data_IF_044620626265
#
_entry.id   IF_044620626265
#
_cell.length_a   1.000
_cell.length_b   1.000
_cell.length_c   1.000
_cell.angle_alpha   90.00
_cell.angle_beta   90.00
_cell.angle_gamma   90.00
#
_symmetry.space_group_name_H-M   'P 1'
#
loop_
_entity.id
_entity.type
_entity.pdbx_description
1 polymer ?
#
# COMPACT_ATOMS: atom_id res chain seq x y z
N UNK A 1 6.17 5.65 -26.02
CA UNK A 1 5.29 5.75 -24.92
C UNK A 1 4.41 4.48 -24.45
N UNK A 2 4.69 3.43 -23.84
CA UNK A 2 4.18 2.34 -24.12
C UNK A 2 2.27 2.47 -23.05
N UNK A 3 1.38 2.26 -23.82
CA UNK A 3 0.50 1.91 -23.73
C UNK A 3 0.29 1.09 -21.96
N UNK A 4 -0.87 2.11 -20.84
CA UNK A 4 -1.35 1.91 -19.92
C UNK A 4 -1.67 0.11 -19.59
N UNK A 5 -1.29 -1.08 -19.49
CA UNK A 5 -1.67 -2.25 -18.90
C UNK A 5 -0.40 -2.34 -17.84
N UNK A 6 -1.47 -3.02 -16.88
CA UNK A 6 -0.96 -3.50 -15.47
C UNK A 6 0.14 -4.00 -15.58
N UNK A 7 0.66 -4.81 -16.59
CA UNK A 7 2.03 -5.07 -16.29
C UNK A 7 3.20 -3.88 -16.26
N UNK A 8 2.78 -3.19 -17.73
CA UNK A 8 3.70 -1.99 -17.27
C UNK A 8 3.71 -1.03 -16.15
N UNK A 9 2.73 -0.47 -15.94
CA UNK A 9 2.39 0.11 -14.35
C UNK A 9 3.29 -0.98 -13.36
N UNK A 10 2.69 -1.91 -13.46
CA UNK A 10 4.13 -2.57 -12.36
C UNK A 10 5.38 -2.50 -12.33
N UNK A 11 5.41 -2.70 -13.29
CA UNK A 11 7.12 -2.64 -13.88
C UNK A 11 7.71 -1.37 -13.74
N UNK A 12 7.29 -0.35 -14.29
CA UNK A 12 7.25 1.43 -13.63
C UNK A 12 7.65 1.46 -11.94
N UNK A 13 6.18 0.88 -11.12
CA UNK A 13 6.34 0.84 -10.10
C UNK A 13 7.21 0.16 -9.09
N UNK A 14 7.80 -0.75 -9.81
CA UNK A 14 8.70 -1.82 -8.98
C UNK A 14 9.78 -1.42 -9.23
N UNK A 15 10.53 -0.45 -10.45
CA UNK A 15 11.45 0.39 -10.56
C UNK A 15 12.02 1.61 -9.71
N UNK A 16 10.75 2.52 -9.66
CA UNK A 16 10.91 3.15 -8.13
C UNK A 16 10.93 2.93 -7.14
N UNK A 17 10.48 1.63 -6.73
CA UNK A 17 10.62 0.90 -5.36
C UNK A 17 12.20 0.60 -5.20
N UNK A 18 13.08 -0.03 -6.72
CA UNK A 18 14.10 -0.23 -6.11
C UNK A 18 15.10 0.88 -5.80
N UNK A 19 14.36 2.31 -6.21
CA UNK A 19 15.65 3.33 -5.38
C UNK A 19 15.07 3.83 -4.58
N UNK A 20 13.59 2.98 -4.02
CA UNK A 20 13.48 4.37 -3.02
C UNK A 20 13.63 2.95 -1.47
N UNK A 21 14.00 1.56 -1.99
CA UNK A 21 14.25 0.66 -0.84
C UNK A 21 15.42 1.24 0.48
N UNK A 22 16.69 1.98 0.34
CA UNK A 22 17.45 2.28 1.03
C UNK A 22 16.75 3.39 2.12
N UNK A 23 15.60 4.02 1.38
CA UNK A 23 15.16 5.12 2.50
C UNK A 23 14.36 4.39 3.28
N UNK A 24 13.68 3.32 2.69
CA UNK A 24 12.56 2.89 3.57
C UNK A 24 13.70 1.72 5.05
N UNK A 25 14.56 1.54 4.49
CA UNK A 25 14.77 0.52 5.39
C UNK A 25 15.90 1.65 6.61
N UNK A 26 16.17 2.74 6.34
CA UNK A 26 17.10 3.48 6.77
C UNK A 26 15.70 4.18 7.92
N UNK A 27 14.51 4.82 7.10
CA UNK A 27 13.52 5.00 8.02
C UNK A 27 12.90 3.99 9.19
N UNK A 28 12.79 3.00 8.89
CA UNK A 28 12.41 1.57 9.72
C UNK A 28 13.90 1.78 10.79
N UNK A 29 14.89 1.99 10.59
CA UNK A 29 15.97 1.43 11.87
C UNK A 29 16.08 2.43 11.93
N UNK A 30 15.70 3.48 12.11
CA UNK A 30 15.62 4.84 12.32
C UNK A 30 14.72 4.76 13.98
N UNK A 31 13.48 4.57 13.46
CA UNK A 31 11.93 4.47 14.33
C UNK A 31 12.53 3.00 15.27
N UNK A 32 13.15 2.25 14.70
CA UNK A 32 13.33 1.21 15.75
C UNK A 32 14.32 1.85 17.18
N UNK A 33 15.73 2.46 16.55
CA UNK A 33 16.77 2.97 17.57
C UNK A 33 15.85 3.79 18.30
N UNK A 34 15.16 4.63 17.90
CA UNK A 34 14.40 5.59 18.29
C UNK A 34 13.45 5.71 19.05
N UNK A 35 12.89 4.02 19.39
CA UNK A 35 11.21 3.47 19.96
C UNK A 35 10.08 3.91 19.90
N UNK A 36 10.09 4.47 18.37
CA UNK A 36 8.95 5.50 18.14
C UNK A 36 8.04 4.48 16.83
N UNK A 37 7.08 4.66 16.53
CA UNK A 37 5.82 3.68 16.00
C UNK A 37 5.93 4.25 14.95
N UNK A 38 6.32 4.14 13.30
CA UNK A 38 6.42 3.94 12.32
C UNK A 38 5.10 3.57 10.99
N UNK A 39 4.55 4.32 11.02
CA UNK A 39 3.63 4.01 9.33
C UNK A 39 3.94 4.70 8.38
N UNK A 40 4.53 3.62 7.30
CA UNK A 40 4.78 4.16 5.75
C UNK A 40 3.74 3.25 4.88
N UNK A 41 3.09 4.67 4.73
CA UNK A 41 2.20 3.93 3.01
C UNK A 41 2.99 4.64 1.69
N UNK A 42 2.25 3.95 0.87
CA UNK A 42 2.24 3.83 -0.79
C UNK A 42 2.45 2.99 -1.78
N UNK A 43 2.24 2.99 -3.05
CA UNK A 43 2.48 1.73 -4.16
C UNK A 43 4.08 1.16 -4.08
N UNK A 44 4.53 1.72 -3.81
CA UNK A 44 5.92 1.21 -3.44
C UNK A 44 6.79 0.27 -2.84
N UNK A 45 5.30 -0.36 -1.62
CA UNK A 45 5.37 -0.95 -0.63
C UNK A 45 4.81 -2.53 -1.13
N UNK A 46 5.87 -2.59 -2.21
CA UNK A 46 4.85 -4.39 -3.75
C UNK A 46 5.59 -5.58 -2.27
N UNK A 47 4.12 -6.49 -1.88
CA UNK A 47 4.76 -7.81 -1.42
C UNK A 47 5.62 -8.33 -2.26
N UNK A 48 6.51 -9.12 -1.72
CA UNK A 48 7.31 -10.27 -1.89
C UNK A 48 8.85 -9.17 -2.92
N UNK A 49 8.49 -8.65 -3.22
CA UNK A 49 9.88 -7.44 -3.52
C UNK A 49 9.91 -6.57 -2.06
N UNK A 50 9.22 -6.06 -1.31
CA UNK A 50 9.69 -5.31 0.31
C UNK A 50 8.91 -6.40 1.20
N UNK A 51 10.28 -7.54 1.99
CA UNK A 51 9.59 -8.38 3.19
C UNK A 51 9.97 -7.82 3.95
N UNK A 52 8.71 -7.63 4.84
CA UNK A 52 8.73 -6.96 6.26
C UNK A 52 9.92 -7.41 7.21
N UNK A 53 10.34 -9.01 7.29
CA UNK A 53 11.00 -9.47 7.84
C UNK A 53 12.83 -8.79 7.85
N UNK A 54 12.79 -8.58 6.61
CA UNK A 54 14.08 -8.06 6.29
C UNK A 54 14.36 -6.84 6.63
N UNK A 55 13.22 -5.47 7.11
CA UNK A 55 13.35 -4.79 7.62
C UNK A 55 13.30 -4.73 9.25
N UNK A 56 12.56 -5.80 9.10
CA UNK A 56 12.42 -5.48 11.28
C UNK A 56 11.10 -4.80 11.33
N UNK A 57 9.80 -4.95 10.28
CA UNK A 57 8.68 -4.39 10.26
C UNK A 57 7.56 -5.08 10.69
N UNK A 58 6.82 -4.97 11.45
CA UNK A 58 5.90 -5.53 12.16
C UNK A 58 4.23 -6.02 11.52
N UNK A 59 4.29 -5.11 10.38
CA UNK A 59 3.40 -5.56 9.38
C UNK A 59 3.61 -4.96 7.80
N UNK A 60 3.26 -5.61 6.87
CA UNK A 60 3.05 -4.94 5.40
C UNK A 60 1.60 -5.84 5.35
N UNK A 61 1.07 -4.96 4.75
CA UNK A 61 -0.70 -4.79 3.78
C UNK A 61 -0.68 -4.68 3.13
N UNK A 62 -1.34 -4.76 2.02
CA UNK A 62 -2.39 -3.93 0.80
C UNK A 62 -3.51 -3.88 1.26
N UNK A 63 -4.32 -2.38 0.72
CA UNK A 63 -5.56 -1.95 1.11
C UNK A 63 -5.72 -2.14 -0.16
N UNK A 64 -7.29 -2.70 -0.23
CA UNK A 64 -8.16 -3.28 -1.05
C UNK A 64 -9.26 -1.80 -0.93
N UNK A 65 -9.69 -1.28 -2.17
CA UNK A 65 -10.78 -0.51 -2.60
C UNK A 65 -11.91 -1.07 -3.72
N UNK A 66 -12.71 -2.30 -2.97
CA UNK A 66 -12.89 -3.22 -4.16
C UNK A 66 -13.99 -2.80 -5.33
N UNK A 67 -14.92 -1.78 -5.22
CA UNK A 67 -15.49 -0.85 -5.84
C UNK A 67 -14.20 -0.03 -7.00
N UNK A 68 -14.19 -0.43 -7.98
CA UNK A 68 -13.53 0.77 -8.82
C UNK A 68 -14.14 2.17 -8.90
N UNK A 69 -15.44 2.52 -8.98
CA UNK A 69 -15.69 3.68 -8.92
C UNK A 69 -15.58 4.54 -7.35
N UNK A 70 -15.91 4.32 -6.41
CA UNK A 70 -15.59 4.48 -5.08
C UNK A 70 -13.98 5.28 -4.72
N UNK A 71 -13.11 3.80 -5.20
CA UNK A 71 -11.73 3.95 -5.72
C UNK A 71 -11.34 5.41 -6.18
N UNK A 72 -12.09 5.38 -7.60
CA UNK A 72 -11.45 6.84 -8.40
C UNK A 72 -12.20 8.10 -7.21
N UNK A 73 -13.01 7.82 -6.95
CA UNK A 73 -14.01 9.07 -6.35
C UNK A 73 -12.83 9.32 -5.27
N UNK A 74 -12.20 8.63 -4.28
CA UNK A 74 -11.37 8.93 -3.48
C UNK A 74 -9.81 9.48 -3.67
N UNK A 75 -9.69 8.71 -5.12
CA UNK A 75 -8.63 9.68 -5.69
C UNK A 75 -8.69 11.16 -6.08
N UNK A 76 -10.04 11.48 -6.42
CA UNK A 76 -10.49 12.60 -6.60
C UNK A 76 -10.97 13.30 -5.54
N UNK A 77 -10.93 13.09 -4.24
CA UNK A 77 -11.14 14.10 -3.01
C UNK A 77 -10.42 14.80 -3.01
N UNK A 78 -11.14 16.02 -2.26
CA UNK A 78 -10.41 17.41 -1.94
C UNK A 78 -9.04 16.70 -0.63
N UNK A 79 -9.30 16.03 -0.22
CA UNK A 79 -7.58 15.79 0.59
C UNK A 79 -6.50 15.23 -0.26
N UNK A 80 -6.78 15.14 -1.24
CA UNK A 80 -5.84 15.08 -2.59
C UNK A 80 -4.99 16.41 -3.26
N UNK A 81 -5.53 17.51 -2.53
CA UNK A 81 -4.65 18.64 -2.86
C UNK A 81 -3.73 18.84 -4.01
N UNK A 82 -3.76 19.56 -5.32
CA UNK A 82 -2.59 19.64 -5.85
C UNK A 82 -2.40 18.51 -6.93
N UNK A 83 -3.50 17.49 -6.70
CA UNK A 83 -3.64 16.55 -8.03
C UNK A 83 -4.90 17.05 -9.02
N UNK A 84 -4.04 17.62 -10.08
CA UNK A 84 -5.26 17.07 -11.26
C UNK A 84 -5.47 15.60 -11.65
N UNK A 85 -5.98 14.73 -11.66
CA UNK A 85 -6.02 13.49 -12.72
C UNK A 85 -6.94 13.05 -13.21
N UNK A 86 -6.49 12.74 -14.38
CA UNK A 86 -7.20 12.43 -15.60
C UNK A 86 -7.83 10.94 -15.93
N UNK A 87 -9.20 11.06 -16.46
CA UNK A 87 -9.65 9.61 -16.95
C UNK A 87 -8.47 8.29 -16.93
N UNK A 88 -7.63 8.59 -17.36
CA UNK A 88 -6.15 8.09 -18.05
C UNK A 88 -5.50 7.89 -16.60
N UNK A 89 -5.21 8.56 -15.63
CA UNK A 89 -4.75 8.35 -14.50
C UNK A 89 -5.60 7.19 -13.76
N UNK A 90 -7.09 7.83 -13.70
CA UNK A 90 -7.35 6.70 -12.78
C UNK A 90 -7.49 5.28 -12.95
N UNK A 91 -7.48 5.30 -14.74
CA UNK A 91 -7.55 3.68 -14.80
C UNK A 91 -5.98 3.18 -14.18
N UNK A 92 -5.11 3.73 -14.59
CA UNK A 92 -3.84 3.79 -13.99
C UNK A 92 -3.76 2.98 -12.41
N UNK A 93 -4.44 3.67 -11.84
CA UNK A 93 -4.61 4.21 -10.51
C UNK A 93 -5.55 2.58 -10.11
N UNK A 94 -6.87 1.82 -10.81
CA UNK A 94 -7.37 0.97 -10.94
C UNK A 94 -6.22 -0.50 -11.31
N UNK A 95 -5.39 -0.11 -12.12
CA UNK A 95 -4.65 -1.43 -12.85
C UNK A 95 -3.66 -1.22 -11.58
N UNK A 96 -3.06 -0.20 -11.05
CA UNK A 96 -2.07 -0.48 -9.97
C UNK A 96 -2.59 -1.37 -8.85
N UNK A 97 -3.64 -0.99 -8.09
CA UNK A 97 -4.05 -1.78 -7.48
C UNK A 97 -4.55 -3.18 -7.45
N UNK A 98 -5.07 -3.79 -8.65
CA UNK A 98 -5.04 -5.09 -9.19
C UNK A 98 -3.51 -5.90 -9.22
N UNK A 99 -2.87 -5.25 -9.62
CA UNK A 99 -1.37 -5.64 -9.41
C UNK A 99 -0.92 -5.89 -8.43
N UNK A 100 -0.66 -4.64 -7.49
CA UNK A 100 -0.64 -4.91 -5.98
C UNK A 100 -1.56 -6.19 -5.09
N UNK A 101 -2.77 -6.58 -5.60
CA UNK A 101 -3.50 -7.19 -4.77
C UNK A 101 -3.21 -8.81 -6.02
N UNK A 102 -2.62 -8.79 -7.08
CA UNK A 102 -2.11 -9.72 -7.18
C UNK A 102 -0.90 -10.33 -6.39
N UNK A 103 0.59 -9.31 -6.62
CA UNK A 103 1.57 -9.41 -5.95
C UNK A 103 1.07 -9.93 -4.29
N UNK A 104 0.56 -9.54 -3.79
CA UNK A 104 -0.44 -10.36 -1.76
C UNK A 104 -0.42 -11.10 -2.26
N UNK A 105 -1.28 -11.75 -2.77
CA UNK A 105 -2.04 -13.18 -3.38
C UNK A 105 -0.64 -14.32 -3.35
N UNK A 106 0.14 -13.50 -3.79
CA UNK A 106 1.19 -14.69 -5.22
C UNK A 106 1.96 -14.54 -3.53
N UNK A 107 2.58 -13.42 -2.96
CA UNK A 107 3.35 -13.63 -1.46
C UNK A 107 2.83 -14.18 -0.01
N UNK A 108 1.54 -13.91 0.23
CA UNK A 108 0.99 -14.36 1.20
C UNK A 108 0.66 -12.81 2.13
N UNK A 109 0.81 -11.98 1.70
CA UNK A 109 0.32 -10.89 2.41
C UNK A 109 -0.85 -10.58 2.37
N UNK A 110 -1.33 -9.98 3.83
CA UNK A 110 -2.49 -9.34 4.46
C UNK A 110 -3.32 -8.82 3.54
N UNK A 111 -4.22 -8.71 3.17
CA UNK A 111 -5.19 -7.76 2.51
C UNK A 111 -6.36 -6.67 3.15
N UNK A 112 -6.19 -5.69 3.64
CA UNK A 112 -7.14 -5.41 4.33
C UNK A 112 -8.51 -4.78 2.95
N UNK A 113 -9.62 -4.47 3.42
CA UNK A 113 -10.43 -4.70 2.95
C UNK A 113 -10.67 -2.92 3.20
N UNK A 114 -10.55 -2.20 2.63
CA UNK A 114 -11.00 -0.57 2.90
C UNK A 114 -12.39 0.15 2.34
N UNK A 115 -13.04 -0.55 2.64
CA UNK A 115 -14.70 -0.18 2.62
C UNK A 115 -15.06 0.81 3.67
N UNK A 116 -14.94 0.97 4.74
CA UNK A 116 -15.05 1.41 6.19
C UNK A 116 -13.99 1.83 6.84
N UNK A 117 -13.54 2.88 7.38
CA UNK A 117 -12.31 2.98 7.63
C UNK A 117 -12.00 2.35 9.47
N UNK A 118 -13.38 2.44 9.92
CA UNK A 118 -13.28 1.41 11.09
C UNK A 118 -12.64 0.46 11.25
N UNK A 119 -13.56 0.21 10.30
CA UNK A 119 -13.41 -1.60 9.83
C UNK A 119 -11.82 -1.82 9.64
N UNK A 120 -11.23 -1.02 8.67
CA UNK A 120 -10.03 -1.32 8.25
C UNK A 120 -9.28 -0.91 9.26
N UNK A 121 -9.21 -0.29 10.07
CA UNK A 121 -8.35 0.01 11.13
C UNK A 121 -8.45 -0.93 12.56
N UNK A 122 -9.89 -1.73 12.51
CA UNK A 122 -9.68 -2.89 13.13
C UNK A 122 -8.98 -4.37 12.34
N UNK A 123 -8.89 -3.85 11.08
CA UNK A 123 -8.66 -5.55 10.56
C UNK A 123 -6.81 -5.08 10.73
N UNK A 124 -6.64 -4.03 10.66
CA UNK A 124 -5.05 -3.81 11.12
C UNK A 124 -4.67 -4.50 12.63
N UNK A 125 -5.62 -3.44 13.38
CA UNK A 125 -4.98 -4.20 14.68
C UNK A 125 -5.23 -5.53 14.75
N UNK A 126 -6.10 -6.64 14.66
CA UNK A 126 -6.50 -7.84 14.19
C UNK A 126 -4.73 -8.22 14.07
N UNK A 127 -4.34 -7.77 12.52
CA UNK A 127 -3.09 -8.72 12.35
C UNK A 127 -1.64 -8.14 13.43
N UNK A 128 -1.55 -6.93 14.20
CA UNK A 128 -0.56 -6.82 14.93
C UNK A 128 -0.57 -7.11 16.27
N UNK A 129 -2.08 -8.75 16.17
CA UNK A 129 -1.88 -8.75 17.26
C UNK A 129 -2.98 -8.30 18.75
N UNK A 130 -2.92 -6.98 18.41
CA UNK A 130 -3.48 -6.04 19.16
C UNK A 130 -5.15 -6.53 19.99
N UNK A 131 -5.43 -7.11 20.86
CA UNK A 131 -6.55 -7.20 21.05
C UNK A 131 -7.56 -5.79 20.90
N UNK A 132 -8.96 -6.37 20.60
CA UNK A 132 -9.88 -5.41 21.05
C UNK A 132 -10.64 -4.91 22.17
N UNK A 133 -10.05 -5.89 22.97
CA UNK A 133 -10.60 -6.21 24.11
C UNK A 133 -9.65 -6.16 25.57
N UNK A 134 -8.90 -4.61 25.10
CA UNK A 134 -8.28 -4.46 26.45
C UNK A 134 -9.24 -3.82 27.49
N UNK A 135 -9.99 -4.96 28.27
CA UNK A 135 -10.14 -4.80 29.29
C UNK A 135 -9.46 -4.23 30.68
#
# INVERSE_FOLDING_TARGET
ELPPTGENIFRGTLAQAELLKPIFKTCISRARREGIGLIMEGSHFIPGFVDPNEYDADLLCVLDVPNRDDLKARALSPNHLHRELSSFDLERLVLLQEQLLDAANLYNSPIIVNVDLDDAVQQIHHLLGESSDTS
#
